data_IF_240704223071
#
_entry.id   IF_240704223071
#
_cell.length_a   1.000
_cell.length_b   1.000
_cell.length_c   1.000
_cell.angle_alpha   90.00
_cell.angle_beta   90.00
_cell.angle_gamma   90.00
#
_symmetry.space_group_name_H-M   'P 1'
#
loop_
_entity.id
_entity.type
_entity.pdbx_description
1 polymer ?
#
# COMPACT_ATOMS: atom_id res chain seq x y z
N UNK A 1 -0.47 -5.27 -19.56
CA UNK A 1 0.56 -5.76 -17.83
C UNK A 1 -0.66 -6.67 -17.30
N UNK A 2 -0.25 -8.07 -16.75
CA UNK A 2 -0.38 -8.65 -15.67
C UNK A 2 -0.53 -8.22 -14.83
N UNK A 3 -0.75 -8.54 -13.18
CA UNK A 3 -0.19 -8.46 -12.38
C UNK A 3 0.92 -8.55 -11.46
N UNK A 4 1.32 -10.17 -12.29
CA UNK A 4 2.22 -10.22 -11.74
C UNK A 4 3.26 -9.23 -12.34
N UNK A 5 3.56 -9.13 -13.83
CA UNK A 5 4.76 -7.96 -14.04
C UNK A 5 4.60 -7.25 -13.63
N UNK A 6 3.18 -6.45 -13.30
CA UNK A 6 3.29 -4.98 -12.44
C UNK A 6 3.93 -5.13 -11.05
N UNK A 7 3.60 -6.10 -9.89
CA UNK A 7 4.46 -6.59 -8.89
C UNK A 7 5.50 -6.34 -9.16
N UNK A 8 6.41 -7.30 -10.00
CA UNK A 8 7.48 -7.29 -10.10
C UNK A 8 8.28 -6.01 -10.48
N UNK A 9 7.61 -4.68 -11.25
CA UNK A 9 8.20 -3.28 -11.66
C UNK A 9 8.05 -2.57 -10.24
N UNK A 10 6.88 -3.16 -9.27
CA UNK A 10 6.79 -2.74 -7.92
C UNK A 10 7.84 -3.07 -7.23
N UNK A 11 8.11 -4.14 -6.75
CA UNK A 11 9.14 -4.73 -6.05
C UNK A 11 10.59 -3.91 -6.47
N UNK A 12 11.10 -3.90 -7.81
CA UNK A 12 12.28 -3.12 -8.52
C UNK A 12 12.18 -1.67 -8.19
N UNK A 13 10.78 -1.02 -7.99
CA UNK A 13 11.04 0.78 -7.43
C UNK A 13 11.30 0.71 -5.97
N UNK A 14 10.93 -0.53 -5.12
CA UNK A 14 10.90 -0.51 -3.85
C UNK A 14 12.65 -0.95 -3.21
N UNK A 15 13.06 -1.42 -4.31
CA UNK A 15 14.61 -2.12 -3.60
C UNK A 15 15.21 -0.44 -3.91
N UNK A 16 15.35 0.48 -5.21
CA UNK A 16 15.45 1.79 -4.95
C UNK A 16 14.45 3.09 -3.86
N UNK A 17 14.25 2.83 -3.37
CA UNK A 17 13.06 3.78 -2.35
C UNK A 17 11.62 3.05 -2.34
N UNK A 18 11.48 2.77 -0.71
CA UNK A 18 10.23 2.02 -0.78
C UNK A 18 9.15 3.53 -0.43
N UNK A 19 9.11 4.74 -0.22
CA UNK A 19 8.26 5.80 -0.38
C UNK A 19 7.27 5.82 -2.31
N UNK A 20 8.54 6.00 -2.64
CA UNK A 20 8.29 6.25 -4.29
C UNK A 20 7.11 4.87 -4.78
N UNK A 21 7.90 3.53 -4.55
CA UNK A 21 7.52 3.09 -4.44
C UNK A 21 5.69 1.94 -4.06
N UNK A 22 5.47 2.82 -2.86
CA UNK A 22 4.17 2.53 -2.00
C UNK A 22 3.18 3.77 -2.87
N UNK A 23 3.74 5.04 -3.01
CA UNK A 23 3.10 5.75 -3.52
C UNK A 23 2.75 5.50 -4.74
N UNK A 24 3.33 5.14 -5.77
CA UNK A 24 2.88 4.86 -7.50
C UNK A 24 1.96 3.64 -7.44
N UNK A 25 2.36 2.66 -6.36
CA UNK A 25 1.72 1.26 -6.12
C UNK A 25 0.09 1.72 -6.20
N UNK A 26 -0.41 2.59 -5.10
CA UNK A 26 -1.72 3.27 -5.02
C UNK A 26 -2.44 3.76 -6.11
N UNK A 27 -1.86 4.46 -6.94
CA UNK A 27 -2.16 5.11 -8.11
C UNK A 27 -2.65 3.66 -9.02
N UNK A 28 -1.34 2.94 -9.68
CA UNK A 28 -1.43 1.79 -10.39
C UNK A 28 -2.74 1.13 -10.18
N UNK A 29 -2.47 1.04 -9.04
CA UNK A 29 -3.89 0.00 -8.40
C UNK A 29 -5.11 0.50 -8.43
N UNK A 30 -5.26 1.40 -8.38
CA UNK A 30 -6.29 2.30 -8.80
C UNK A 30 -6.71 1.84 -9.64
N UNK A 31 -6.10 2.70 -10.84
CA UNK A 31 -6.75 2.79 -12.16
C UNK A 31 -6.58 1.59 -12.94
N UNK A 32 -5.86 0.61 -12.48
CA UNK A 32 -5.93 -1.18 -12.53
C UNK A 32 -7.60 -1.45 -12.81
N UNK A 33 -7.89 -1.19 -11.95
CA UNK A 33 -9.55 -1.01 -11.53
C UNK A 33 -10.51 -0.47 -12.06
N UNK A 34 -10.02 0.57 -12.51
CA UNK A 34 -11.17 1.41 -12.78
C UNK A 34 -12.27 1.07 -13.96
N UNK A 35 -11.84 0.04 -15.20
CA UNK A 35 -12.27 -0.85 -15.83
C UNK A 35 -13.63 -1.56 -15.61
N UNK A 36 -12.99 -2.18 -14.10
CA UNK A 36 -14.30 -3.15 -13.61
C UNK A 36 -15.33 -2.01 -12.66
N UNK A 37 -15.18 -0.78 -12.96
CA UNK A 37 -15.74 0.14 -12.08
C UNK A 37 -17.30 0.72 -12.77
N UNK A 38 -18.30 0.51 -12.45
CA UNK A 38 -19.67 0.99 -13.20
C UNK A 38 -19.42 2.80 -12.70
N UNK A 39 -18.59 3.48 -12.85
CA UNK A 39 -18.11 5.12 -12.57
C UNK A 39 -19.32 5.85 -14.13
N UNK A 40 -19.66 6.94 -13.80
CA UNK A 40 -20.44 7.62 -15.19
C UNK A 40 -18.50 8.10 -16.01
N UNK A 41 -19.29 7.39 -17.27
CA UNK A 41 -18.52 7.63 -18.97
C UNK A 41 -17.72 8.76 -18.92
N UNK A 42 -18.19 9.78 -18.32
CA UNK A 42 -17.64 11.31 -18.92
C UNK A 42 -16.17 11.35 -17.74
N UNK A 43 -16.82 10.83 -16.45
CA UNK A 43 -15.86 10.71 -15.36
C UNK A 43 -14.58 10.08 -16.04
N UNK A 44 -15.49 8.61 -16.27
CA UNK A 44 -14.00 8.01 -16.65
C UNK A 44 -12.99 8.16 -17.67
N UNK A 45 -13.81 8.55 -18.57
CA UNK A 45 -12.99 9.30 -20.19
C UNK A 45 -12.19 10.52 -19.57
N UNK A 46 -12.22 11.07 -19.15
CA UNK A 46 -12.00 12.12 -18.78
C UNK A 46 -10.50 11.68 -17.70
N UNK A 47 -10.73 11.58 -16.65
CA UNK A 47 -9.26 10.35 -15.37
C UNK A 47 -8.34 9.83 -16.77
N UNK A 48 -9.20 8.93 -17.95
CA UNK A 48 -7.77 8.22 -18.34
C UNK A 48 -7.22 9.09 -18.92
N UNK A 49 -8.11 9.86 -19.86
CA UNK A 49 -7.30 11.13 -20.75
C UNK A 49 -6.48 12.12 -20.10
N UNK A 50 -6.89 12.12 -19.00
CA UNK A 50 -5.52 12.99 -18.06
C UNK A 50 -4.53 12.46 -17.78
N UNK A 51 -5.03 11.29 -16.95
CA UNK A 51 -3.21 10.14 -17.14
C UNK A 51 -2.76 10.18 -18.48
N UNK A 52 -3.20 9.60 -19.55
CA UNK A 52 -2.40 9.33 -20.81
C UNK A 52 -1.35 10.98 -21.11
N UNK A 53 -2.41 11.65 -21.03
CA UNK A 53 -1.64 12.99 -22.15
C UNK A 53 -1.03 14.50 -20.81
N UNK A 54 -1.40 13.96 -19.88
CA UNK A 54 -0.92 14.97 -18.51
C UNK A 54 0.06 14.15 -17.26
N UNK A 55 -0.33 12.73 -17.30
CA UNK A 55 0.12 12.16 -16.26
C UNK A 55 -0.29 12.67 -15.22
N UNK A 56 -1.50 12.66 -14.90
CA UNK A 56 -1.70 12.94 -13.91
C UNK A 56 -2.05 11.83 -12.65
N UNK A 57 -2.11 12.03 -11.32
CA UNK A 57 -2.24 10.93 -10.36
C UNK A 57 -2.98 11.32 -9.68
N UNK A 58 -3.48 9.83 -9.36
CA UNK A 58 -4.56 9.71 -8.31
C UNK A 58 -4.49 8.46 -7.23
N UNK A 59 -5.68 8.83 -5.70
CA UNK A 59 -5.03 7.92 -4.94
C UNK A 59 -6.69 8.16 -4.26
N UNK A 60 -6.66 7.12 -3.24
CA UNK A 60 -8.37 7.25 -2.66
C UNK A 60 -7.45 7.62 -0.90
N UNK A 61 -8.80 8.86 -0.39
CA UNK A 61 -8.81 8.93 1.06
C UNK A 61 -10.09 8.85 2.03
N UNK A 62 -9.80 7.46 2.60
CA UNK A 62 -10.79 7.01 3.12
C UNK A 62 -10.72 6.98 4.50
N UNK A 63 -9.28 6.77 4.79
CA UNK A 63 -9.12 6.71 6.21
C UNK A 63 -9.59 8.34 7.21
N UNK A 64 -9.94 8.18 8.50
CA UNK A 64 -10.15 9.28 8.87
C UNK A 64 -9.58 8.79 10.72
N UNK A 65 -9.34 10.38 11.19
CA UNK A 65 -9.05 9.93 12.48
C UNK A 65 -10.09 9.21 13.31
N UNK A 66 -11.35 9.34 13.45
CA UNK A 66 -12.41 8.64 14.45
C UNK A 66 -13.11 7.85 13.59
N UNK A 67 -12.38 7.04 12.79
CA UNK A 67 -12.59 6.01 12.14
C UNK A 67 -11.54 4.96 12.17
N UNK A 68 -10.74 5.15 12.03
CA UNK A 68 -9.61 4.80 11.77
C UNK A 68 -9.50 3.74 10.60
N UNK A 69 -8.72 2.63 10.47
CA UNK A 69 -8.80 1.43 9.35
C UNK A 69 -9.98 1.49 8.45
N UNK A 70 -10.41 2.29 7.08
CA UNK A 70 -11.39 1.59 6.27
C UNK A 70 -12.32 0.15 6.50
N UNK A 71 -11.02 -0.70 6.74
CA UNK A 71 -11.73 -2.38 6.96
C UNK A 71 -12.09 -2.58 8.22
N UNK A 72 -12.32 -1.86 8.90
CA UNK A 72 -12.89 -2.45 9.89
C UNK A 72 -14.55 -1.52 9.64
N UNK A 73 -15.05 -1.34 9.01
CA UNK A 73 -16.64 -1.12 8.39
C UNK A 73 -16.72 0.60 9.44
N UNK A 74 -16.07 0.76 9.66
CA UNK A 74 -16.42 2.35 10.44
C UNK A 74 -17.37 3.24 9.16
N UNK A 75 -18.58 3.87 9.66
CA UNK A 75 -18.54 4.82 8.48
C UNK A 75 -18.24 6.10 8.72
N UNK A 76 -17.63 6.56 7.51
CA UNK A 76 -17.01 8.11 7.38
C UNK A 76 -17.72 9.30 8.08
N UNK A 77 -17.22 9.79 8.56
CA UNK A 77 -18.07 11.21 9.15
C UNK A 77 -17.72 12.07 8.55
N UNK A 78 -16.75 12.30 7.45
CA UNK A 78 -16.67 12.98 5.81
C UNK A 78 -18.51 12.43 5.77
N UNK A 79 -18.89 14.03 5.21
CA UNK A 79 -20.15 14.15 4.99
C UNK A 79 -20.32 14.81 3.46
N UNK A 80 -21.40 13.70 2.72
CA UNK A 80 -22.05 14.48 1.49
C UNK A 80 -23.52 14.81 1.41
N UNK A 81 -23.85 16.06 1.48
CA UNK A 81 -25.13 16.56 0.84
C UNK A 81 -25.07 17.26 -0.03
N UNK A 82 -26.34 16.64 -0.87
CA UNK A 82 -26.69 16.70 -2.13
C UNK A 82 -27.43 18.18 -1.90
N UNK A 83 -27.02 18.47 -3.12
CA UNK A 83 -27.02 20.26 -3.86
C UNK A 83 -27.98 20.15 -4.97
N UNK A 84 -28.12 21.23 -5.36
CA UNK A 84 -29.03 21.36 -7.03
C UNK A 84 -28.38 21.30 -8.02
N UNK A 85 -27.31 21.46 -7.87
CA UNK A 85 -26.05 21.35 -8.84
C UNK A 85 -25.00 20.07 -8.37
N UNK A 86 -25.51 19.04 -7.43
CA UNK A 86 -24.34 17.82 -7.09
C UNK A 86 -24.52 17.81 -5.41
N UNK A 87 -22.87 17.59 -5.20
CA UNK A 87 -22.66 17.51 -3.90
C UNK A 87 -21.77 18.63 -2.67
N UNK A 88 -22.20 18.86 -2.00
CA UNK A 88 -21.12 19.95 -0.79
C UNK A 88 -20.61 18.56 0.59
N UNK A 89 -19.20 18.45 0.15
CA UNK A 89 -18.29 17.86 0.85
C UNK A 89 -17.75 18.24 1.82
N UNK A 90 -17.26 17.94 3.29
CA UNK A 90 -17.15 18.60 4.24
C UNK A 90 -16.77 17.13 5.35
N UNK A 91 -15.15 17.70 5.26
CA UNK A 91 -14.26 16.51 6.51
C UNK A 91 -13.30 16.56 6.12
N UNK A 92 -12.62 15.22 6.87
CA UNK A 92 -11.17 15.25 7.10
C UNK A 92 -10.81 14.35 6.93
N UNK A 93 -9.15 13.73 5.86
CA UNK A 93 -9.40 12.11 5.92
C UNK A 93 -7.65 12.61 6.50
N UNK A 94 -7.11 11.36 6.57
CA UNK A 94 -5.31 11.05 7.56
C UNK A 94 -5.18 10.10 6.16
N UNK A 95 -3.89 10.42 6.32
CA UNK A 95 -3.26 9.03 5.36
C UNK A 95 -2.92 9.26 4.39
N UNK A 96 -3.48 10.72 3.15
CA UNK A 96 -3.49 10.61 1.93
C UNK A 96 -2.28 10.35 1.21
N UNK A 97 -2.03 9.34 1.01
CA UNK A 97 -0.48 9.11 0.35
C UNK A 97 -0.27 9.89 -0.70
N UNK A 98 0.62 10.44 -1.04
CA UNK A 98 1.00 10.94 -2.27
C UNK A 98 -0.10 12.68 -2.44
N UNK A 99 -0.40 13.08 -1.37
CA UNK A 99 -1.33 14.62 -1.34
C UNK A 99 -0.74 15.52 -1.95
N UNK A 100 0.42 15.39 -1.88
CA UNK A 100 0.69 17.08 -2.25
C UNK A 100 0.98 17.09 -3.88
N UNK A 101 1.26 15.67 -4.75
CA UNK A 101 1.19 15.47 -6.14
C UNK A 101 0.05 14.67 -6.86
N UNK A 102 -0.85 14.74 -6.23
CA UNK A 102 -2.71 14.15 -6.45
C UNK A 102 -2.99 15.28 -7.56
N UNK A 103 -3.88 14.59 -8.51
CA UNK A 103 -4.24 15.65 -9.46
C UNK A 103 -6.31 15.17 -9.09
N UNK A 104 -5.94 14.25 -8.77
CA UNK A 104 -7.75 13.85 -8.07
C UNK A 104 -7.31 12.65 -6.88
N UNK A 105 -8.55 12.74 -6.45
CA UNK A 105 -8.38 11.94 -4.90
C UNK A 105 -10.06 11.15 -4.42
N UNK A 106 -10.11 9.82 -4.71
CA UNK A 106 -11.19 9.50 -4.46
C UNK A 106 -11.73 9.29 -2.71
N UNK A 107 -12.50 10.34 -2.57
CA UNK A 107 -13.13 10.52 -1.02
C UNK A 107 -14.27 9.35 -0.65
N UNK A 108 -14.23 8.69 0.47
CA UNK A 108 -15.42 7.95 0.92
C UNK A 108 -15.97 9.26 1.37
N UNK A 109 -17.32 9.19 1.81
CA UNK A 109 -18.01 10.12 2.90
C UNK A 109 -19.52 9.56 2.63
N UNK A 110 -20.55 9.92 4.12
CA UNK A 110 -21.59 9.20 4.08
C UNK A 110 -22.81 10.47 3.92
N UNK A 111 -23.56 9.68 2.93
CA UNK A 111 -24.71 10.49 2.46
C UNK A 111 -26.01 11.09 3.72
N UNK A 112 -26.62 11.69 3.39
CA UNK A 112 -27.90 11.77 4.17
C UNK A 112 -29.08 11.21 4.44
N UNK A 113 -28.73 10.25 3.64
CA UNK A 113 -29.80 8.78 3.73
C UNK A 113 -28.63 7.77 4.78
N UNK A 114 -27.58 7.62 5.16
CA UNK A 114 -26.71 7.07 5.94
C UNK A 114 -25.89 6.11 5.10
N UNK A 115 -25.98 5.75 3.74
CA UNK A 115 -25.22 5.47 3.07
C UNK A 115 -23.95 5.88 2.70
N UNK A 116 -22.79 4.69 2.10
CA UNK A 116 -21.54 5.51 2.32
C UNK A 116 -20.80 5.14 0.48
N UNK A 117 -21.07 6.51 0.25
CA UNK A 117 -20.19 6.86 -1.00
C UNK A 117 -19.10 7.33 -1.48
N UNK A 118 -18.55 6.88 -2.92
CA UNK A 118 -17.32 8.04 -3.38
C UNK A 118 -16.90 8.94 -4.07
N UNK A 119 -16.61 9.81 -4.01
CA UNK A 119 -16.48 11.34 -5.03
C UNK A 119 -15.12 11.42 -5.18
N UNK A 120 -14.68 11.78 -6.61
CA UNK A 120 -13.84 12.02 -7.11
C UNK A 120 -13.55 13.63 -7.12
N UNK A 121 -12.67 13.54 -6.06
CA UNK A 121 -12.60 15.18 -6.10
C UNK A 121 -11.06 15.67 -6.91
N UNK A 122 -11.42 16.93 -7.49
CA UNK A 122 -10.34 17.47 -8.37
C UNK A 122 -9.64 18.33 -7.08
N UNK A 123 -8.11 18.18 -7.44
CA UNK A 123 -7.43 18.92 -6.46
C UNK A 123 -7.54 20.74 -6.45
N UNK A 124 -7.94 21.08 -7.61
CA UNK A 124 -8.42 22.47 -7.89
C UNK A 124 -9.64 22.82 -7.59
N UNK A 125 -10.63 21.93 -7.03
CA UNK A 125 -12.16 22.45 -6.33
C UNK A 125 -11.78 23.26 -5.60
N UNK A 126 -12.75 24.34 -5.42
CA UNK A 126 -12.80 25.69 -3.96
C UNK A 126 -12.66 24.41 -2.41
N UNK A 127 -11.88 24.87 -1.35
CA UNK A 127 -12.49 24.10 -0.29
C UNK A 127 -11.69 23.06 0.10
N UNK A 128 -11.07 22.38 -1.16
CA UNK A 128 -9.72 21.64 -0.55
C UNK A 128 -8.44 21.99 -0.26
N UNK A 129 -7.45 21.57 0.65
CA UNK A 129 -6.29 21.81 1.06
C UNK A 129 -5.66 20.34 1.99
N UNK A 130 -4.42 20.88 1.61
CA UNK A 130 -3.51 19.61 2.50
C UNK A 130 -3.24 20.45 3.87
N UNK A 131 -3.43 19.62 5.06
CA UNK A 131 -2.73 19.74 6.24
C UNK A 131 -1.46 19.20 6.22
N UNK A 132 0.01 19.84 6.55
CA UNK A 132 0.93 18.70 6.68
C UNK A 132 1.17 17.92 7.62
N UNK A 133 0.67 16.93 7.93
CA UNK A 133 0.34 16.39 8.82
C UNK A 133 1.63 15.20 9.62
N UNK A 134 2.19 14.66 8.15
CA UNK A 134 3.03 13.76 7.65
C UNK A 134 4.20 13.88 8.55
N UNK A 135 4.59 13.50 9.83
CA UNK A 135 6.27 13.48 10.08
C UNK A 135 5.96 11.96 11.25
N UNK A 136 6.46 11.20 10.51
CA UNK A 136 6.59 9.64 10.92
C UNK A 136 8.10 9.01 10.99
N UNK A 137 7.98 7.55 11.71
CA UNK A 137 8.92 6.90 11.87
C UNK A 137 9.93 6.74 10.27
N UNK A 138 8.75 6.44 9.57
CA UNK A 138 9.53 6.07 8.27
C UNK A 138 8.50 6.14 6.94
N UNK A 139 8.49 5.66 5.98
CA UNK A 139 7.85 6.18 4.70
C UNK A 139 7.67 7.79 5.03
N UNK A 140 8.71 8.09 4.30
CA UNK A 140 8.28 9.76 4.90
C UNK A 140 8.40 10.09 3.73
N UNK A 141 8.82 9.75 2.71
CA UNK A 141 8.58 10.55 0.94
C UNK A 141 7.26 10.13 0.56
N UNK A 142 6.29 9.10 1.64
CA UNK A 142 4.88 9.23 0.50
C UNK A 142 4.40 10.67 0.91
N UNK A 143 4.32 11.49 1.76
CA UNK A 143 3.79 12.37 2.03
C UNK A 143 2.44 12.26 2.65
N UNK A 144 1.95 11.62 3.03
CA UNK A 144 0.60 10.68 3.47
C UNK A 144 -0.16 12.33 4.52
N UNK A 145 -0.15 13.22 3.97
CA UNK A 145 -0.34 14.09 4.64
C UNK A 145 -1.92 14.31 4.83
N UNK A 146 -2.69 15.48 5.96
CA UNK A 146 -4.21 15.09 5.76
C UNK A 146 -4.99 15.81 4.76
N UNK A 147 -5.66 15.68 4.50
CA UNK A 147 -6.76 16.17 3.13
C UNK A 147 -8.00 17.03 4.25
N UNK A 148 -8.09 18.02 4.03
CA UNK A 148 -8.93 19.27 4.32
C UNK A 148 -10.16 19.31 3.58
N UNK A 149 -11.62 19.21 3.70
CA UNK A 149 -12.36 19.58 2.69
C UNK A 149 -13.60 20.08 3.47
N UNK A 150 -13.48 21.26 2.89
CA UNK A 150 -14.66 22.38 3.51
C UNK A 150 -15.55 22.98 2.65
N UNK A 151 -15.94 22.29 2.76
CA UNK A 151 -17.86 22.83 2.05
C UNK A 151 -17.28 22.69 0.31
N UNK A 152 -16.73 21.19 0.05
CA UNK A 152 -16.24 21.51 -1.92
C UNK A 152 -17.33 21.17 -2.36
N UNK A 153 -17.62 21.80 -3.58
CA UNK A 153 -19.04 21.98 -4.47
C UNK A 153 -18.47 20.19 -5.43
N UNK A 154 -19.24 19.77 -5.51
CA UNK A 154 -18.68 18.50 -6.39
C UNK A 154 -20.17 17.69 -6.94
N UNK A 155 -19.49 18.12 -8.77
CA UNK A 155 -20.14 17.77 -9.66
C UNK A 155 -21.05 16.25 -9.65
N UNK A 156 -22.71 16.48 -10.22
CA UNK A 156 -23.17 14.86 -10.07
C UNK A 156 -22.37 13.50 -10.62
N UNK A 157 -21.77 14.24 -11.78
CA UNK A 157 -20.92 12.64 -12.67
C UNK A 157 -19.80 12.44 -11.79
N UNK A 158 -19.01 13.40 -10.75
CA UNK A 158 -17.88 13.14 -9.97
C UNK A 158 -18.37 12.18 -8.29
N UNK A 159 -19.85 12.28 -8.27
CA UNK A 159 -20.23 10.60 -7.41
C UNK A 159 -20.80 9.15 -8.30
N UNK A 160 -18.69 8.18 -8.31
CA UNK A 160 -18.50 7.31 -8.81
C UNK A 160 -19.32 6.25 -8.21
N UNK A 161 -19.05 5.73 -6.97
CA UNK A 161 -19.98 4.63 -6.38
C UNK A 161 -20.29 4.56 -5.10
N UNK A 162 -21.77 3.64 -4.93
CA UNK A 162 -21.81 3.83 -3.50
C UNK A 162 -21.53 2.62 -3.45
N UNK A 163 -21.20 1.58 -1.74
CA UNK A 163 -20.77 0.79 -1.07
C UNK A 163 -21.05 0.70 0.23
N UNK A 164 -21.29 -1.15 1.00
CA UNK A 164 -21.16 -1.22 2.10
C UNK A 164 -19.74 -1.46 2.62
N UNK A 165 -19.60 -0.26 3.75
CA UNK A 165 -18.20 -0.43 4.29
C UNK A 165 -17.86 -1.65 5.32
N UNK A 166 -16.88 -2.37 4.97
CA UNK A 166 -16.03 -3.66 5.64
C UNK A 166 -17.29 -4.54 4.37
N UNK A 167 -17.67 -4.17 3.66
CA UNK A 167 -17.91 -5.61 2.41
C UNK A 167 -16.96 -5.47 1.14
N UNK A 168 -15.52 -5.69 0.56
CA UNK A 168 -15.14 -5.84 -0.09
C UNK A 168 -14.99 -7.02 -1.09
N UNK A 169 -15.01 -7.25 -2.21
CA UNK A 169 -14.99 -8.09 -3.09
C UNK A 169 -13.20 -8.66 -3.01
N UNK A 170 -12.76 -9.63 -3.14
CA UNK A 170 -11.14 -9.57 -3.36
C UNK A 170 -10.25 -9.37 -4.70
N UNK A 171 -9.59 -8.47 -4.43
CA UNK A 171 -9.30 -7.38 -4.97
C UNK A 171 -7.20 -7.71 -5.34
N UNK A 172 -6.79 -7.92 -6.59
CA UNK A 172 -5.39 -8.90 -6.39
C UNK A 172 -4.64 -7.46 -6.52
N UNK A 173 -4.62 -6.09 -6.93
CA UNK A 173 -3.95 -4.91 -6.71
C UNK A 173 -3.21 -4.77 -5.68
N UNK A 174 -3.98 -4.97 -4.82
CA UNK A 174 -3.60 -5.03 -3.46
C UNK A 174 -2.32 -5.35 -2.69
N UNK A 175 -1.70 -6.67 -3.83
CA UNK A 175 -0.52 -7.55 -3.74
C UNK A 175 0.61 -6.29 -4.51
N UNK A 176 0.34 -4.79 -4.70
CA UNK A 176 1.21 -3.87 -4.63
C UNK A 176 1.87 -3.77 -3.36
N UNK A 177 1.57 -3.69 -2.11
CA UNK A 177 1.78 -3.44 -0.83
C UNK A 177 3.03 -4.99 -0.03
N UNK A 178 2.68 -5.96 -0.13
CA UNK A 178 3.69 -7.18 -0.18
C UNK A 178 4.73 -6.87 -1.30
N UNK A 179 4.48 -6.59 -2.19
CA UNK A 179 6.06 -6.16 -3.08
C UNK A 179 6.73 -5.14 -2.73
N UNK A 180 6.22 -3.91 -2.64
CA UNK A 180 6.68 -2.97 -1.96
C UNK A 180 7.61 -3.28 -0.69
N UNK A 181 7.18 -3.92 0.45
CA UNK A 181 7.70 -4.36 1.41
C UNK A 181 8.86 -5.33 1.22
N UNK A 182 8.46 -6.66 0.18
CA UNK A 182 9.48 -7.35 -0.21
C UNK A 182 10.71 -6.62 -0.81
N UNK A 183 10.81 -5.67 -1.88
CA UNK A 183 11.93 -4.92 -1.98
C UNK A 183 12.25 -3.99 -1.24
N UNK A 184 11.97 -3.28 -0.33
CA UNK A 184 12.86 -3.12 1.15
C UNK A 184 13.20 -4.47 1.38
N UNK A 185 13.16 -5.20 1.90
CA UNK A 185 13.88 -6.26 2.71
C UNK A 185 14.55 -6.94 1.88
N UNK A 186 14.56 -6.70 0.34
CA UNK A 186 15.57 -7.31 -0.56
C UNK A 186 16.91 -6.23 -0.75
N UNK A 187 16.51 -5.03 -0.74
CA UNK A 187 17.80 -3.97 -0.62
C UNK A 187 18.25 -3.82 0.70
N UNK A 188 18.01 -4.16 2.52
CA UNK A 188 18.78 -4.19 3.26
C UNK A 188 19.56 -5.63 3.24
N UNK A 189 18.87 -6.73 2.22
CA UNK A 189 19.91 -8.10 2.44
C UNK A 189 20.90 -7.91 1.45
N UNK A 190 20.67 -6.67 -0.06
CA UNK A 190 21.70 -6.71 -0.27
C UNK A 190 23.15 -5.71 0.13
N UNK A 191 22.32 -4.74 0.98
CA UNK A 191 23.47 -3.81 2.07
C UNK A 191 24.16 -4.33 3.04
N UNK A 192 23.23 -5.40 3.75
CA UNK A 192 24.27 -6.39 4.61
C UNK A 192 24.88 -7.58 3.53
N UNK A 193 25.13 -8.51 2.80
CA UNK A 193 25.64 -8.87 1.75
C UNK A 193 27.05 -7.53 1.35
N UNK A 194 27.03 -6.59 1.15
CA UNK A 194 27.95 -5.72 0.56
C UNK A 194 28.76 -5.76 1.30
N UNK A 195 28.28 -5.24 2.66
CA UNK A 195 29.08 -4.64 4.09
C UNK A 195 29.87 -6.12 4.34
N UNK A 196 29.17 -7.31 4.50
CA UNK A 196 30.03 -8.93 5.11
C UNK A 196 30.80 -9.26 3.95
N UNK A 197 31.00 -8.75 2.59
CA UNK A 197 31.81 -9.29 1.68
C UNK A 197 32.89 -8.11 1.78
N UNK A 198 32.89 -6.99 1.84
CA UNK A 198 33.64 -5.67 2.57
C UNK A 198 34.81 -5.34 3.66
N UNK A 199 34.05 -5.63 4.48
CA UNK A 199 34.42 -5.16 6.23
C UNK A 199 34.72 -6.29 6.84
N UNK A 200 36.62 -5.46 7.18
CA UNK A 200 37.06 -6.90 7.67
C UNK A 200 37.64 -6.31 8.90
N UNK A 201 37.30 -6.49 10.05
CA UNK A 201 38.03 -5.70 11.70
C UNK A 201 39.49 -6.22 11.90
N UNK A 202 40.20 -5.51 11.91
CA UNK A 202 41.75 -6.03 12.76
C UNK A 202 41.63 -7.21 13.53
N UNK A 203 40.44 -7.55 14.71
CA UNK A 203 40.44 -9.18 15.27
C UNK A 203 39.96 -10.38 14.37
N UNK A 204 40.06 -9.85 12.76
CA UNK A 204 39.97 -11.10 12.04
C UNK A 204 40.70 -10.98 10.34
N UNK A 205 41.38 -12.36 10.19
CA UNK A 205 42.17 -12.58 9.08
C UNK A 205 40.81 -12.36 7.66
N UNK A 206 40.58 -10.75 7.28
CA UNK A 206 39.50 -10.91 5.81
C UNK A 206 38.26 -10.51 6.50
N UNK A 207 37.52 -10.40 5.77
CA UNK A 207 36.22 -9.91 5.74
C UNK A 207 34.73 -11.08 6.29
N UNK A 208 34.17 -10.01 6.79
CA UNK A 208 32.96 -11.22 8.27
C UNK A 208 32.46 -12.02 7.26
N UNK A 209 32.50 -12.37 5.82
CA UNK A 209 31.63 -13.20 4.90
C UNK A 209 32.06 -14.61 5.07
N UNK A 210 32.85 -14.58 6.24
CA UNK A 210 33.65 -16.05 6.51
C UNK A 210 33.37 -16.53 7.84
N UNK A 211 32.98 -15.68 8.61
CA UNK A 211 32.20 -16.18 10.26
C UNK A 211 30.87 -16.93 9.64
N UNK A 212 30.66 -17.86 10.86
CA UNK A 212 29.63 -18.73 10.37
C UNK A 212 28.24 -18.06 10.81
N UNK A 213 28.52 -17.58 12.09
CA UNK A 213 27.22 -16.75 12.03
C UNK A 213 26.47 -15.27 11.56
N UNK A 214 27.65 -14.75 10.68
CA UNK A 214 27.11 -13.99 9.48
C UNK A 214 26.81 -14.79 7.98
N UNK A 215 26.94 -15.99 7.99
CA UNK A 215 26.47 -16.69 7.10
C UNK A 215 25.04 -17.28 7.04
N UNK A 216 24.82 -17.55 8.90
CA UNK A 216 24.02 -18.20 9.07
C UNK A 216 22.53 -16.91 8.63
N UNK A 217 22.97 -15.79 9.37
CA UNK A 217 21.74 -14.75 9.03
C UNK A 217 21.46 -14.21 7.78
N UNK A 218 22.56 -14.09 6.76
CA UNK A 218 22.43 -14.50 5.44
C UNK A 218 21.92 -15.35 4.66
N UNK A 219 21.91 -16.61 5.15
CA UNK A 219 21.15 -17.52 4.88
C UNK A 219 19.35 -17.69 5.00
N UNK A 220 19.31 -17.32 6.16
CA UNK A 220 18.17 -17.48 6.79
C UNK A 220 17.48 -16.30 5.93
N UNK A 221 18.20 -15.14 5.50
CA UNK A 221 17.03 -14.10 4.77
C UNK A 221 16.92 -14.40 3.54
N UNK A 222 18.05 -15.36 2.87
CA UNK A 222 17.51 -15.40 1.54
C UNK A 222 16.43 -16.64 1.44
N UNK A 223 16.40 -17.97 2.52
CA UNK A 223 15.31 -18.85 3.06
C UNK A 223 13.78 -17.97 2.99
N UNK A 224 14.02 -16.74 4.15
CA UNK A 224 12.57 -15.99 3.57
C UNK A 224 12.21 -15.29 2.44
N UNK A 225 13.55 -14.51 1.75
CA UNK A 225 13.31 -14.04 0.02
C UNK A 225 12.70 -15.36 -0.62
N UNK A 226 13.22 -16.20 -0.74
CA UNK A 226 12.81 -17.05 -1.83
C UNK A 226 11.29 -17.93 -1.16
N UNK A 227 10.93 -18.02 -0.16
CA UNK A 227 9.78 -18.39 0.77
C UNK A 227 8.50 -16.83 0.04
N UNK A 228 9.06 -15.63 0.69
CA UNK A 228 7.88 -14.43 0.40
C UNK A 228 7.90 -14.28 -1.45
N UNK A 229 9.19 -14.77 -1.71
CA UNK A 229 8.33 -14.49 -3.11
C UNK A 229 7.80 -15.38 -4.46
N UNK A 230 7.80 -16.38 -3.85
CA UNK A 230 7.28 -17.71 -4.21
C UNK A 230 5.82 -17.53 -4.26
N UNK A 231 5.45 -17.37 -2.78
CA UNK A 231 4.04 -17.02 -2.18
C UNK A 231 3.54 -15.96 -3.46
N UNK A 232 4.06 -14.38 -3.39
CA UNK A 232 3.91 -13.62 -3.91
C UNK A 232 3.18 -13.49 -5.43
N UNK A 233 4.28 -14.26 -5.56
CA UNK A 233 4.15 -14.56 -7.45
C UNK A 233 3.43 -15.58 -7.70
N UNK A 234 3.35 -16.62 -6.79
CA UNK A 234 2.54 -17.91 -7.08
C UNK A 234 0.88 -17.44 -7.19
N UNK A 235 0.92 -16.66 -6.45
CA UNK A 235 -1.06 -16.03 -5.98
C UNK A 235 -1.35 -15.34 -7.11
N UNK A 236 0.00 -14.05 -7.66
CA UNK A 236 -0.60 -13.17 -8.18
C UNK A 236 -0.52 -13.93 -10.14
N UNK A 237 0.55 -14.73 -9.88
CA UNK A 237 0.38 -15.77 -11.09
C UNK A 237 -1.10 -16.62 -11.26
N UNK A 238 -1.90 -17.34 -10.06
CA UNK A 238 -3.29 -17.72 -9.73
C UNK A 238 -4.21 -16.48 -10.34
N UNK A 239 -4.02 -14.93 -9.73
CA UNK A 239 -5.25 -14.45 -10.09
C UNK A 239 -4.99 -14.21 -11.54
N UNK A 240 -3.80 -14.30 -12.15
CA UNK A 240 -4.11 -13.44 -13.61
C UNK A 240 -4.31 -14.94 -14.38
N UNK A 241 -4.54 -15.82 -14.18
CA UNK A 241 -5.42 -17.05 -14.97
C UNK A 241 -6.49 -17.44 -14.34
N UNK A 242 -6.99 -16.93 -13.17
CA UNK A 242 -8.23 -17.16 -12.92
C UNK A 242 -9.21 -16.48 -13.49
N UNK A 243 -10.70 -17.27 -13.41
CA UNK A 243 -11.88 -16.84 -13.80
C UNK A 243 -12.04 -15.58 -12.78
N UNK A 244 -13.03 -14.80 -13.15
CA UNK A 244 -13.64 -13.55 -12.02
C UNK A 244 -14.38 -14.71 -11.17
N UNK A 245 -15.02 -16.20 -10.89
CA UNK A 245 -15.78 -16.64 -9.91
C UNK A 245 -14.43 -17.26 -9.28
N UNK A 246 -13.58 -17.69 -9.68
CA UNK A 246 -11.73 -18.50 -8.76
C UNK A 246 -11.17 -16.98 -8.02
N UNK A 247 -11.47 -15.93 -8.36
CA UNK A 247 -10.80 -14.88 -8.13
C UNK A 247 -11.91 -14.23 -6.89
N UNK A 248 -13.08 -14.64 -6.59
CA UNK A 248 -14.16 -14.46 -5.69
C UNK A 248 -13.56 -15.59 -4.52
N UNK A 249 -13.64 -16.43 -4.90
CA UNK A 249 -12.48 -17.53 -3.86
C UNK A 249 -11.16 -17.16 -2.82
N UNK A 250 -10.82 -16.43 -3.65
CA UNK A 250 -9.29 -16.17 -3.70
C UNK A 250 -9.01 -15.05 -2.30
N UNK A 251 -9.77 -14.48 -1.51
CA UNK A 251 -9.69 -13.61 -0.73
C UNK A 251 -8.58 -13.86 0.79
N UNK A 252 -8.74 -14.94 1.03
CA UNK A 252 -8.29 -15.74 2.16
C UNK A 252 -6.32 -15.89 1.86
N UNK A 253 -6.16 -16.45 0.23
CA UNK A 253 -4.97 -16.01 -0.29
C UNK A 253 -4.39 -15.08 -0.40
N UNK A 254 -4.80 -13.76 -0.79
CA UNK A 254 -4.52 -12.26 -1.20
C UNK A 254 -4.24 -12.36 0.57
N UNK A 255 -4.87 -11.73 1.11
CA UNK A 255 -4.65 -11.76 2.84
C UNK A 255 -3.01 -12.64 3.29
N UNK A 256 -2.91 -13.55 3.20
CA UNK A 256 -2.09 -14.78 3.50
C UNK A 256 -0.69 -13.72 2.85
N UNK A 257 -0.90 -13.49 1.52
CA UNK A 257 0.56 -12.97 0.73
C UNK A 257 0.88 -11.79 1.86
N UNK A 258 -0.01 -10.72 1.87
CA UNK A 258 0.24 -9.81 2.67
C UNK A 258 0.75 -9.84 4.11
N UNK A 259 -0.05 -11.14 4.53
CA UNK A 259 0.53 -11.01 6.53
C UNK A 259 1.59 -12.19 6.08
N UNK A 260 2.44 -12.86 5.35
CA UNK A 260 3.64 -13.43 5.76
C UNK A 260 4.52 -12.18 4.86
N UNK A 261 4.46 -11.81 3.64
CA UNK A 261 5.64 -11.36 3.18
C UNK A 261 5.62 -10.16 4.46
N UNK A 262 5.09 -9.27 4.39
CA UNK A 262 5.00 -8.04 5.20
C UNK A 262 6.22 -8.31 6.09
N UNK A 263 5.05 -9.56 7.25
CA UNK A 263 6.09 -10.26 8.27
C UNK A 263 6.87 -10.54 8.43
N UNK A 264 7.50 -11.25 6.93
CA UNK A 264 9.22 -11.76 6.94
C UNK A 264 9.81 -10.29 6.57
N UNK A 265 9.61 -9.42 5.71
CA UNK A 265 10.33 -8.12 5.35
C UNK A 265 10.80 -8.07 6.60
N UNK A 266 9.92 -7.41 7.85
CA UNK A 266 10.86 -7.07 9.02
C UNK A 266 11.51 -8.33 9.70
N UNK A 267 11.71 -9.22 9.61
CA UNK A 267 12.84 -10.18 10.30
C UNK A 267 13.62 -10.57 9.32
N UNK A 268 13.76 -10.05 8.41
CA UNK A 268 14.97 -9.82 7.36
C UNK A 268 15.78 -8.73 7.37
N UNK A 269 15.02 -7.39 7.53
CA UNK A 269 15.73 -6.52 7.78
C UNK A 269 16.34 -5.98 9.11
N UNK A 270 15.68 -6.62 10.14
CA UNK A 270 16.68 -6.94 11.35
C UNK A 270 17.29 -8.03 11.58
N UNK A 271 17.69 -9.00 10.88
CA UNK A 271 18.80 -10.08 10.37
C UNK A 271 19.90 -9.04 9.72
N UNK A 272 19.65 -8.49 8.85
CA UNK A 272 20.68 -7.57 7.74
C UNK A 272 20.91 -6.23 8.65
N UNK A 273 20.43 -5.35 9.72
CA UNK A 273 21.02 -4.54 10.82
C UNK A 273 22.15 -5.78 11.53
N UNK A 274 21.37 -6.79 11.75
CA UNK A 274 22.49 -7.90 13.06
C UNK A 274 23.76 -8.24 12.27
N UNK A 275 23.68 -8.63 10.97
CA UNK A 275 25.47 -8.81 10.04
C UNK A 275 26.14 -7.21 10.15
N UNK A 276 25.11 -6.03 9.68
CA UNK A 276 26.09 -5.16 10.05
C UNK A 276 26.68 -4.41 10.83
N UNK A 277 25.79 -4.56 11.93
CA UNK A 277 26.26 -4.45 13.46
C UNK A 277 26.14 -2.94 13.99
N UNK A 278 26.80 -2.08 14.86
CA UNK A 278 26.38 -0.58 14.94
C UNK A 278 26.84 0.58 14.00
N UNK A 279 27.11 -0.41 12.85
CA UNK A 279 27.09 0.73 11.72
C UNK A 279 25.69 0.56 10.84
N UNK A 280 24.67 0.07 11.19
CA UNK A 280 23.54 -0.35 10.65
C UNK A 280 22.38 1.25 11.17
N UNK A 281 23.15 1.33 12.16
CA UNK A 281 22.35 2.50 13.18
C UNK A 281 22.91 4.44 12.42
N UNK A 282 24.12 4.23 11.93
CA UNK A 282 24.24 5.53 11.15
C UNK A 282 23.15 6.06 10.23
N UNK A 283 22.98 7.34 10.52
CA UNK A 283 22.08 8.15 9.14
C UNK A 283 22.41 7.50 8.06
N UNK A 284 24.24 7.79 8.01
CA UNK A 284 25.05 7.47 6.70
C UNK A 284 24.41 6.49 6.00
N UNK A 285 23.73 5.08 6.69
CA UNK A 285 23.86 3.92 6.58
C UNK A 285 22.74 3.55 6.12
N UNK A 286 22.28 3.19 4.88
CA UNK A 286 20.81 2.60 4.29
C UNK A 286 20.00 1.98 4.92
N UNK A 287 20.38 1.20 6.09
CA UNK A 287 19.80 -0.44 6.48
C UNK A 287 18.96 0.38 7.81
N UNK A 288 18.87 1.63 8.54
CA UNK A 288 18.17 2.63 9.67
C UNK A 288 16.88 2.93 8.29
N UNK A 289 17.50 3.21 7.32
CA UNK A 289 15.67 4.02 6.76
C UNK A 289 15.57 2.78 6.49
N UNK A 290 15.47 1.49 5.96
CA UNK A 290 14.81 0.10 5.33
C UNK A 290 14.29 -0.33 6.70
N UNK A 291 14.36 -0.70 8.01
CA UNK A 291 14.24 -0.56 9.30
C UNK A 291 12.66 0.30 8.94
N UNK A 292 12.72 1.93 9.13
CA UNK A 292 11.70 2.59 9.41
C UNK A 292 10.79 2.15 8.77
N UNK A 293 11.07 1.82 7.39
CA UNK A 293 10.03 2.15 6.40
C UNK A 293 9.62 0.74 6.23
N UNK A 294 9.83 -0.08 6.54
CA UNK A 294 9.31 -1.59 6.36
C UNK A 294 8.38 -1.65 7.44
N UNK A 295 8.37 -1.06 8.51
CA UNK A 295 7.47 -1.05 9.96
C UNK A 295 5.92 -0.59 9.60
N UNK A 296 6.01 0.16 8.28
CA UNK A 296 4.51 0.92 8.00
C UNK A 296 3.73 -0.02 7.42
N UNK A 297 4.05 -1.65 6.89
CA UNK A 297 3.79 -2.16 6.24
C UNK A 297 2.87 -3.39 7.15
N UNK A 298 2.91 -3.39 8.51
CA UNK A 298 1.86 -3.69 9.38
C UNK A 298 0.15 -2.74 9.52
N UNK A 299 0.34 -2.09 9.28
CA UNK A 299 -0.62 -0.69 9.23
C UNK A 299 -1.57 -0.26 7.78
N UNK A 300 -0.98 -1.17 6.55
CA UNK A 300 -1.71 -1.15 5.43
C UNK A 300 -2.58 -2.96 5.16
N UNK A 301 -3.60 -2.24 4.86
CA UNK A 301 -4.52 -3.85 5.11
C UNK A 301 -4.37 -4.75 3.86
N UNK A 302 -4.85 -5.61 4.07
CA UNK A 302 -5.47 -6.16 4.93
C UNK A 302 -4.59 -6.12 6.53
N UNK A 303 -5.45 -6.50 7.38
CA UNK A 303 -4.78 -6.40 8.84
C UNK A 303 -4.48 -7.91 9.48
N UNK A 304 -3.66 -7.87 9.98
CA UNK A 304 -3.22 -9.28 10.07
C UNK A 304 -4.05 -10.09 11.27
N UNK A 305 -5.17 -9.64 11.87
CA UNK A 305 -5.73 -10.26 12.58
C UNK A 305 -7.13 -10.70 11.82
N UNK A 306 -7.22 -9.56 10.87
CA UNK A 306 -8.56 -9.74 10.29
C UNK A 306 -7.75 -11.06 9.11
N UNK A 307 -7.15 -11.23 8.72
CA UNK A 307 -6.49 -12.23 7.95
C UNK A 307 -6.67 -13.31 8.14
N UNK A 308 -6.00 -13.72 9.87
CA UNK A 308 -6.31 -14.98 10.34
C UNK A 308 -7.65 -15.04 10.44
N UNK A 309 -8.24 -14.22 10.97
CA UNK A 309 -10.03 -14.58 11.29
C UNK A 309 -10.53 -15.26 10.21
N UNK A 310 -10.35 -14.43 9.14
CA UNK A 310 -11.05 -14.64 7.96
C UNK A 310 -10.78 -16.38 7.52
N UNK A 311 -9.42 -16.59 7.37
CA UNK A 311 -8.79 -18.39 7.26
C UNK A 311 -9.51 -19.06 8.21
N UNK A 312 -9.76 -18.68 9.24
CA UNK A 312 -10.10 -19.92 10.22
C UNK A 312 -11.70 -19.43 10.25
N UNK A 313 -12.45 -18.55 9.57
CA UNK A 313 -14.32 -18.59 9.57
C UNK A 313 -13.98 -19.47 8.43
N UNK A 314 -13.18 -19.35 7.22
CA UNK A 314 -13.96 -20.29 5.73
C UNK A 314 -13.70 -21.31 6.02
N UNK A 315 -12.84 -22.64 7.21
CA UNK A 315 -12.88 -23.73 7.34
C UNK A 315 -13.71 -23.94 8.25
N UNK A 316 -14.63 -23.54 9.22
CA UNK A 316 -15.35 -23.87 10.40
C UNK A 316 -16.51 -23.41 10.24
N UNK A 317 -16.93 -22.52 9.46
CA UNK A 317 -18.18 -22.05 9.13
C UNK A 317 -18.28 -22.17 7.25
N UNK A 318 -18.18 -23.26 7.25
CA UNK A 318 -18.96 -24.04 5.55
C UNK A 318 -20.53 -22.94 5.58
N UNK A 319 -20.93 -22.59 4.66
CA UNK A 319 -22.38 -21.86 4.18
C UNK A 319 -23.32 -23.31 4.14
#
# INVERSE_FOLDING_TARGET
MTLTEWLELQEIIAIADGSTSLSIGWHIGITSELHDKNWPEETLDEVVRDIINKGALLNAAATEPETGSPTRGGKPTTKAVQTESGWLISGRKSFTSMAPALDYVLVSATLETGEVGNFLIKKEFNGISIDETWDTLGMRGTASHDLILKDVEVPPHYYVETFTPGQKSPSGWLLHIPACYLGIAQAAQNEAIQFAKSYSPNSLNGPIKHIPAVQTKVGENEADLIQARHLLYGVSSKWDHATDEERMSMQGELGVVKFHVVNSAQKIVDRAMRVVGAHSLYNTNKLQRYYRDVRAGIHNPPMDDRTIQLLAHAQLHEE
#
